data_IF_484272910198
#
_entry.id   IF_484272910198
#
_cell.length_a   1.000
_cell.length_b   1.000
_cell.length_c   1.000
_cell.angle_alpha   90.00
_cell.angle_beta   90.00
_cell.angle_gamma   90.00
#
_symmetry.space_group_name_H-M   'P 1'
#
loop_
_entity.id
_entity.type
_entity.pdbx_description
1 polymer ?
#
# COMPACT_ATOMS: atom_id res chain seq x y z
N UNK A 1 24.95 28.76 -48.12
CA UNK A 1 24.38 27.58 -48.48
C UNK A 1 24.38 27.18 -47.30
N UNK A 2 23.00 27.29 -46.55
CA UNK A 2 22.27 26.82 -45.71
C UNK A 2 22.14 25.33 -45.17
N UNK A 3 21.98 25.13 -44.07
CA UNK A 3 21.87 23.54 -43.59
C UNK A 3 20.77 22.92 -43.86
N UNK A 4 20.53 22.26 -45.19
CA UNK A 4 19.22 20.72 -45.43
C UNK A 4 18.97 19.77 -44.41
N UNK A 5 19.59 19.88 -43.34
CA UNK A 5 20.05 18.95 -42.12
C UNK A 5 19.32 19.36 -40.73
N UNK A 6 19.05 20.51 -41.01
CA UNK A 6 18.56 21.31 -39.76
C UNK A 6 17.00 21.47 -39.75
N UNK A 7 16.73 21.50 -41.09
CA UNK A 7 15.40 21.70 -41.56
C UNK A 7 14.66 20.19 -41.05
N UNK A 8 15.11 19.17 -41.68
CA UNK A 8 14.57 17.67 -41.82
C UNK A 8 14.79 17.28 -40.13
N UNK A 9 16.44 17.87 -39.14
CA UNK A 9 15.72 17.03 -37.81
C UNK A 9 14.65 18.10 -37.63
N UNK A 10 14.68 19.60 -37.26
CA UNK A 10 13.63 20.72 -37.04
C UNK A 10 12.26 19.76 -37.00
N UNK A 11 11.77 19.55 -37.99
CA UNK A 11 10.39 19.04 -38.90
C UNK A 11 10.41 17.43 -38.08
N UNK A 12 11.48 16.75 -37.55
CA UNK A 12 11.23 15.64 -37.23
C UNK A 12 10.73 15.59 -35.37
N UNK A 13 11.78 16.85 -35.20
CA UNK A 13 11.60 17.33 -33.33
C UNK A 13 10.14 17.97 -33.31
N UNK A 14 9.72 18.56 -34.35
CA UNK A 14 8.01 19.24 -34.17
C UNK A 14 6.96 18.02 -34.56
N UNK A 15 7.41 16.69 -35.21
CA UNK A 15 6.13 15.76 -35.39
C UNK A 15 6.05 15.20 -33.99
N UNK A 16 7.25 14.47 -33.36
CA UNK A 16 7.75 14.26 -32.63
C UNK A 16 6.79 14.57 -30.94
N UNK A 17 7.39 16.01 -30.80
CA UNK A 17 6.24 17.22 -29.95
C UNK A 17 4.88 16.87 -30.12
N UNK A 18 4.51 16.64 -30.82
CA UNK A 18 3.08 16.93 -31.44
C UNK A 18 2.35 15.83 -31.30
N UNK A 19 3.39 14.42 -31.63
CA UNK A 19 2.75 13.10 -30.99
C UNK A 19 2.67 13.37 -29.73
N UNK A 20 4.23 13.19 -29.12
CA UNK A 20 4.08 13.62 -28.09
C UNK A 20 2.70 14.08 -26.83
N UNK A 21 2.12 15.77 -27.28
CA UNK A 21 1.26 16.48 -26.57
C UNK A 21 -0.06 15.80 -27.10
N UNK A 22 0.03 14.68 -28.00
CA UNK A 22 -1.44 14.44 -28.56
C UNK A 22 -1.66 12.80 -27.26
N UNK A 23 -0.45 12.08 -26.55
CA UNK A 23 -0.53 10.95 -25.72
C UNK A 23 -0.99 11.99 -24.98
N UNK A 24 -0.06 12.97 -24.02
CA UNK A 24 -0.29 13.49 -22.70
C UNK A 24 -1.61 14.31 -22.67
N UNK A 25 -2.00 14.59 -23.73
CA UNK A 25 -4.23 15.21 -24.15
C UNK A 25 -4.76 13.95 -24.01
N UNK A 26 -4.36 12.72 -24.33
CA UNK A 26 -5.10 11.59 -23.88
C UNK A 26 -5.24 10.76 -23.25
N UNK A 27 -4.51 10.95 -22.30
CA UNK A 27 -4.12 10.30 -20.96
C UNK A 27 -4.42 11.03 -19.59
N UNK A 28 -4.70 10.49 -18.31
CA UNK A 28 -4.94 10.87 -17.28
C UNK A 28 -3.73 11.22 -16.09
N UNK A 29 -2.59 10.93 -16.57
CA UNK A 29 -1.10 10.56 -15.88
C UNK A 29 -0.94 12.57 -15.49
N UNK A 30 -1.27 13.58 -16.30
CA UNK A 30 -0.95 14.87 -16.21
C UNK A 30 -2.62 15.44 -16.56
N UNK A 31 -2.08 16.76 -15.20
CA UNK A 31 -2.72 18.34 -16.15
C UNK A 31 -3.24 18.29 -17.48
N UNK A 32 -4.26 19.27 -17.93
CA UNK A 32 -5.67 19.06 -17.05
C UNK A 32 -6.30 17.92 -17.38
N UNK A 33 -5.75 17.21 -17.86
CA UNK A 33 -6.93 15.92 -18.01
C UNK A 33 -6.72 15.08 -16.85
N UNK A 34 -5.59 14.66 -16.29
CA UNK A 34 -5.62 14.00 -14.99
C UNK A 34 -5.49 15.00 -13.72
N UNK A 35 -5.35 14.54 -12.35
CA UNK A 35 -5.42 15.32 -11.40
C UNK A 35 -4.34 16.31 -11.47
N UNK A 36 -4.52 17.02 -10.65
CA UNK A 36 -3.49 18.49 -10.33
C UNK A 36 -2.75 17.62 -9.09
N UNK A 37 -1.32 17.69 -10.05
CA UNK A 37 0.01 17.07 -9.68
C UNK A 37 0.11 18.10 -8.18
N UNK A 38 0.76 17.65 -7.06
CA UNK A 38 0.94 18.75 -5.83
C UNK A 38 2.80 18.34 -6.19
N UNK A 39 2.76 17.16 -6.22
CA UNK A 39 4.75 16.80 -6.53
C UNK A 39 5.17 15.64 -7.18
N UNK A 40 6.03 15.84 -7.71
CA UNK A 40 6.77 14.72 -8.83
C UNK A 40 8.36 14.70 -8.66
N UNK A 41 8.83 13.41 -8.68
CA UNK A 41 10.11 13.08 -8.40
C UNK A 41 10.63 11.92 -9.07
N UNK A 42 11.63 12.36 -9.87
CA UNK A 42 12.01 11.28 -10.82
C UNK A 42 13.47 10.62 -10.17
N UNK A 43 13.19 9.05 -9.54
CA UNK A 43 14.24 8.33 -8.77
C UNK A 43 14.98 7.64 -9.53
N UNK A 44 16.24 8.40 -9.65
CA UNK A 44 17.43 7.69 -10.17
C UNK A 44 17.42 6.29 -9.76
N UNK A 45 17.37 5.12 -10.49
CA UNK A 45 17.68 3.84 -10.08
C UNK A 45 17.55 3.32 -11.02
N UNK A 46 17.86 1.30 -10.84
CA UNK A 46 17.90 0.56 -11.99
C UNK A 46 16.67 -0.71 -11.31
N UNK A 47 15.51 -0.16 -11.51
CA UNK A 47 14.90 0.28 -12.73
C UNK A 47 14.97 1.87 -12.44
N UNK A 48 14.93 2.98 -13.44
CA UNK A 48 14.68 4.36 -12.80
C UNK A 48 13.17 4.31 -12.31
N UNK A 49 12.47 5.13 -11.59
CA UNK A 49 10.94 5.63 -11.11
C UNK A 49 10.49 6.70 -11.03
N UNK A 50 9.00 6.84 -11.18
CA UNK A 50 8.68 8.56 -10.58
C UNK A 50 7.99 8.09 -9.80
N UNK A 51 7.94 9.08 -9.30
CA UNK A 51 6.86 9.58 -8.07
C UNK A 51 6.02 10.56 -7.99
N UNK A 52 4.83 10.32 -7.78
CA UNK A 52 3.90 11.66 -8.01
C UNK A 52 2.49 11.80 -7.24
N UNK A 53 2.36 12.72 -6.31
CA UNK A 53 1.53 13.24 -5.43
C UNK A 53 0.67 13.63 -6.14
N UNK A 54 -0.64 12.87 -6.08
CA UNK A 54 -1.87 14.09 -6.83
C UNK A 54 -2.56 14.34 -5.75
N UNK A 55 -3.40 15.74 -5.53
CA UNK A 55 -4.70 16.29 -5.07
C UNK A 55 -5.55 15.58 -5.13
N UNK A 56 -6.36 14.84 -4.06
CA UNK A 56 -7.81 13.79 -4.01
C UNK A 56 -8.46 14.68 -3.10
N UNK A 57 -8.48 15.33 -2.50
CA UNK A 57 -9.65 16.09 -1.55
C UNK A 57 -9.14 15.48 -0.07
N UNK A 58 -7.77 14.57 -0.07
CA UNK A 58 -7.68 14.45 1.48
C UNK A 58 -6.52 15.39 2.05
N UNK A 59 -5.56 15.44 3.37
CA UNK A 59 -4.39 16.39 3.35
C UNK A 59 -3.34 15.32 2.76
N UNK A 60 -3.31 14.40 1.99
CA UNK A 60 -2.06 14.04 2.43
C UNK A 60 -1.99 13.73 0.53
N UNK A 61 -3.04 13.87 -0.03
CA UNK A 61 -3.15 13.15 -1.37
C UNK A 61 -3.32 11.79 -1.95
N UNK A 62 -3.36 11.49 -3.18
CA UNK A 62 -3.23 10.42 -3.54
C UNK A 62 -1.61 10.13 -4.11
N UNK A 63 -0.93 9.41 -3.39
CA UNK A 63 0.15 8.72 -4.05
C UNK A 63 0.44 7.69 -5.22
N UNK A 64 1.55 8.43 -5.73
CA UNK A 64 1.67 6.86 -7.16
C UNK A 64 2.90 6.47 -7.24
N UNK A 65 3.94 5.52 -7.89
CA UNK A 65 4.89 4.71 -8.13
C UNK A 65 4.89 4.40 -8.89
N UNK A 66 5.59 4.52 -9.94
CA UNK A 66 5.72 4.02 -11.46
C UNK A 66 7.03 3.97 -11.52
N UNK A 67 7.36 2.41 -11.82
CA UNK A 67 9.01 1.82 -12.72
C UNK A 67 8.68 1.98 -13.77
N UNK A 68 9.69 2.53 -14.63
CA UNK A 68 9.97 2.85 -16.24
C UNK A 68 10.51 1.01 -16.25
N UNK A 69 9.66 0.35 -16.74
CA UNK A 69 9.85 -1.18 -17.17
C UNK A 69 8.78 -1.32 -18.44
N UNK A 70 9.55 -1.59 -20.03
CA UNK A 70 9.06 -1.22 -20.59
C UNK A 70 7.71 -3.16 -20.70
N UNK A 71 6.61 -2.70 -21.33
CA UNK A 71 5.68 -4.28 -21.41
C UNK A 71 5.42 -4.41 -20.08
N UNK A 72 5.17 -3.33 -18.89
CA UNK A 72 4.41 -3.29 -17.56
C UNK A 72 2.99 -2.09 -17.83
N UNK A 73 1.98 -2.46 -16.80
CA UNK A 73 1.36 -1.25 -17.14
C UNK A 73 2.02 -0.23 -16.43
N UNK A 74 3.05 -0.27 -15.51
CA UNK A 74 3.60 0.99 -15.06
C UNK A 74 5.00 1.60 -16.21
N UNK A 75 4.85 1.08 -16.99
CA UNK A 75 6.16 1.30 -18.01
C UNK A 75 4.71 2.32 -19.59
N UNK A 76 3.83 1.40 -19.72
CA UNK A 76 3.00 1.52 -20.58
C UNK A 76 2.46 3.07 -19.84
N UNK A 77 2.26 3.08 -18.49
CA UNK A 77 1.42 4.62 -18.37
C UNK A 77 2.41 5.44 -18.12
N UNK A 78 3.61 5.55 -18.17
CA UNK A 78 4.79 6.17 -17.95
C UNK A 78 5.06 6.52 -19.93
N UNK A 79 4.55 5.55 -20.90
CA UNK A 79 5.04 5.95 -22.25
C UNK A 79 3.55 6.96 -22.82
N UNK A 80 2.61 7.00 -22.05
CA UNK A 80 1.14 7.59 -21.77
C UNK A 80 0.39 6.60 -23.08
N UNK A 81 0.64 5.41 -23.10
CA UNK A 81 -0.23 4.06 -23.51
C UNK A 81 -1.38 3.26 -23.02
N UNK A 82 -1.15 4.10 -21.30
CA UNK A 82 -2.54 3.74 -20.80
C UNK A 82 -2.77 4.55 -19.59
N UNK A 83 -3.92 4.67 -18.99
CA UNK A 83 -4.17 5.30 -18.32
C UNK A 83 -3.83 5.12 -16.66
N UNK A 84 -3.41 5.59 -15.56
CA UNK A 84 -3.85 5.43 -14.52
C UNK A 84 -4.54 4.58 -13.93
N UNK A 85 -5.35 3.87 -12.96
CA UNK A 85 -6.69 2.58 -12.61
C UNK A 85 -6.75 4.18 -11.60
N UNK A 86 -8.23 4.01 -12.05
CA UNK A 86 -8.93 4.98 -10.63
C UNK A 86 -8.80 4.05 -9.69
N UNK A 87 -8.52 5.39 -8.25
CA UNK A 87 -9.05 4.89 -7.32
C UNK A 87 -9.48 3.84 -7.22
N UNK A 88 -9.23 2.85 -6.41
CA UNK A 88 -10.59 1.80 -5.79
C UNK A 88 -11.02 2.11 -4.46
N UNK A 89 -12.54 2.24 -4.94
CA UNK A 89 -13.09 2.74 -3.47
C UNK A 89 -13.05 1.43 -2.89
N UNK A 90 -12.68 2.14 -0.99
CA UNK A 90 -12.59 1.08 -0.16
C UNK A 90 -13.77 -0.11 -0.19
N UNK A 91 -13.26 -1.29 -0.57
CA UNK A 91 -14.80 -2.52 -0.46
C UNK A 91 -14.47 -2.67 0.69
N UNK A 92 -14.54 -1.97 1.77
CA UNK A 92 -14.95 -2.23 3.12
C UNK A 92 -16.12 -2.55 3.53
N UNK A 93 -16.50 -3.68 3.91
CA UNK A 93 -18.16 -4.33 5.02
C UNK A 93 -18.21 -3.77 5.74
N UNK A 94 -19.45 -3.71 6.14
CA UNK A 94 -20.30 -3.17 7.38
C UNK A 94 -19.86 -4.44 8.51
N UNK A 95 -19.04 -4.06 9.62
CA UNK A 95 -18.26 -4.96 10.59
C UNK A 95 -19.41 -4.81 12.02
N UNK A 96 -20.31 -3.65 11.69
CA UNK A 96 -20.50 -3.12 12.89
C UNK A 96 -21.24 -3.65 14.06
N UNK A 97 -21.91 -4.78 13.70
CA UNK A 97 -22.49 -6.03 14.00
C UNK A 97 -21.17 -7.04 14.96
N UNK A 98 -20.66 -7.02 14.40
CA UNK A 98 -19.18 -7.74 15.03
C UNK A 98 -18.57 -7.30 16.35
N UNK A 99 -18.47 -5.69 15.89
CA UNK A 99 -17.10 -4.81 16.29
C UNK A 99 -18.27 -4.80 17.60
N UNK A 100 -19.43 -4.66 17.85
CA UNK A 100 -20.44 -4.45 19.14
C UNK A 100 -20.30 -5.44 19.85
N UNK A 101 -20.05 -6.63 19.64
CA UNK A 101 -19.99 -7.72 20.07
C UNK A 101 -18.21 -8.08 20.93
N UNK A 102 -17.91 -7.16 20.81
CA UNK A 102 -16.28 -7.47 21.24
C UNK A 102 -16.20 -6.47 22.67
N UNK A 103 -15.55 -7.05 23.90
CA UNK A 103 -15.47 -5.90 24.79
C UNK A 103 -15.03 -4.91 24.01
N UNK A 104 -15.47 -3.89 24.78
CA UNK A 104 -14.60 -2.19 24.70
C UNK A 104 -13.56 -2.20 25.89
N UNK A 105 -12.26 -1.63 24.57
CA UNK A 105 -10.60 -1.04 25.82
C UNK A 105 -10.66 -0.05 25.73
N UNK A 106 -10.41 0.34 27.01
CA UNK A 106 -9.37 1.98 26.81
C UNK A 106 -8.14 1.91 26.21
N UNK A 107 -7.95 2.58 25.15
CA UNK A 107 -6.69 2.57 24.61
C UNK A 107 -5.67 3.40 25.21
N UNK A 108 -4.73 2.60 25.36
CA UNK A 108 -3.14 3.57 25.73
C UNK A 108 -2.54 3.25 24.92
N UNK A 109 -2.34 4.68 24.27
CA UNK A 109 -1.16 4.55 23.24
C UNK A 109 -0.14 4.27 23.22
N UNK A 110 0.65 3.69 24.34
CA UNK A 110 2.10 3.38 24.71
C UNK A 110 1.81 2.34 24.27
N UNK A 111 1.17 1.34 24.68
CA UNK A 111 0.58 -0.15 25.01
C UNK A 111 -0.03 -0.93 23.80
N UNK A 112 -1.01 0.00 23.18
CA UNK A 112 -2.22 -0.53 22.39
C UNK A 112 -1.52 -0.25 20.80
N UNK A 113 -2.51 -0.76 19.60
CA UNK A 113 -2.02 -0.38 18.58
C UNK A 113 -3.85 -0.66 17.63
N UNK A 114 -4.30 0.63 17.39
CA UNK A 114 -5.57 0.73 17.08
C UNK A 114 -5.81 0.46 15.14
N UNK A 115 -6.59 -0.46 14.69
CA UNK A 115 -7.00 -0.44 13.34
C UNK A 115 -8.32 -0.50 13.14
N UNK A 116 -8.34 -0.01 12.08
CA UNK A 116 -10.31 0.12 11.61
C UNK A 116 -10.27 -1.57 11.01
N UNK A 117 -11.08 -2.09 11.32
CA UNK A 117 -11.29 -3.57 10.51
C UNK A 117 -12.02 -3.25 9.62
N UNK A 118 -11.46 -4.16 8.77
CA UNK A 118 -11.93 -3.85 7.24
C UNK A 118 -13.06 -5.00 6.26
N UNK A 119 -12.68 -6.25 7.08
CA UNK A 119 -13.63 -7.57 6.44
C UNK A 119 -14.40 -7.91 8.01
N UNK A 120 -15.32 -8.70 7.59
CA UNK A 120 -15.89 -9.57 8.70
C UNK A 120 -15.07 -10.92 9.09
N UNK A 121 -14.09 -11.42 8.09
CA UNK A 121 -13.66 -12.23 8.19
C UNK A 121 -12.31 -12.37 8.40
N UNK A 122 -11.93 -11.25 8.89
CA UNK A 122 -10.64 -10.75 9.47
C UNK A 122 -11.01 -10.91 11.12
N UNK A 123 -12.11 -10.70 11.63
CA UNK A 123 -12.40 -10.39 13.02
C UNK A 123 -12.70 -12.36 13.13
N UNK A 124 -13.56 -12.66 12.06
CA UNK A 124 -14.20 -14.38 12.63
C UNK A 124 -12.57 -15.14 12.87
N UNK A 125 -11.73 -14.74 12.18
CA UNK A 125 -10.79 -15.47 12.00
C UNK A 125 -9.39 -15.08 13.05
N UNK A 126 -9.48 -13.86 13.28
CA UNK A 126 -8.71 -13.28 14.69
C UNK A 126 -9.18 -14.36 15.98
N UNK A 127 -10.82 -14.24 16.16
CA UNK A 127 -11.31 -14.83 16.93
C UNK A 127 -11.13 -16.72 16.71
N UNK A 128 -11.45 -16.97 15.89
CA UNK A 128 -11.13 -18.32 15.42
C UNK A 128 -9.51 -18.76 16.47
N UNK A 129 -8.39 -17.49 15.95
CA UNK A 129 -7.07 -17.94 16.31
C UNK A 129 -6.78 -17.85 17.95
N UNK A 130 -7.66 -17.24 18.46
CA UNK A 130 -7.83 -16.83 19.79
C UNK A 130 -8.63 -18.18 20.52
N UNK A 131 -9.42 -19.20 20.25
CA UNK A 131 -10.32 -20.26 20.76
C UNK A 131 -11.63 -19.52 20.77
N UNK A 132 -11.85 -18.75 19.38
CA UNK A 132 -13.37 -18.20 19.92
C UNK A 132 -13.46 -17.22 20.55
N UNK A 133 -12.89 -16.48 21.29
CA UNK A 133 -12.93 -15.43 22.71
C UNK A 133 -11.98 -14.24 22.36
N UNK A 134 -13.09 -12.93 22.83
CA UNK A 134 -12.36 -12.19 23.11
C UNK A 134 -12.02 -11.49 24.03
N UNK A 135 -11.16 -10.35 24.71
CA UNK A 135 -10.21 -11.39 24.60
C UNK A 135 -9.46 -12.73 24.92
N UNK A 136 -9.30 -13.79 24.08
CA UNK A 136 -9.01 -14.88 24.14
C UNK A 136 -7.82 -15.60 23.86
N UNK A 137 -7.47 -16.78 23.96
CA UNK A 137 -5.86 -17.53 24.24
C UNK A 137 -5.42 -17.70 23.29
N UNK A 138 -4.61 -17.59 22.24
CA UNK A 138 -4.12 -17.71 21.12
C UNK A 138 -3.74 -18.80 21.16
N UNK A 139 -4.38 -19.52 19.87
CA UNK A 139 -3.88 -21.20 19.56
C UNK A 139 -2.12 -21.19 19.60
N UNK A 140 -1.51 -20.23 18.88
CA UNK A 140 0.12 -19.94 18.88
C UNK A 140 0.38 -18.66 19.95
N UNK A 141 1.42 -18.92 20.59
CA UNK A 141 2.03 -17.45 21.37
C UNK A 141 2.87 -17.09 20.20
N UNK A 142 3.01 -16.92 18.58
CA UNK A 142 3.54 -16.33 17.54
C UNK A 142 2.14 -15.52 16.60
N UNK A 143 1.37 -15.65 17.16
CA UNK A 143 -0.28 -14.70 16.93
C UNK A 143 -0.28 -13.68 17.45
N UNK A 144 -0.53 -12.39 17.26
CA UNK A 144 -1.46 -10.65 17.37
C UNK A 144 -2.73 -11.48 18.15
N UNK A 145 -2.50 -10.97 18.97
CA UNK A 145 -3.74 -10.69 19.82
C UNK A 145 -5.23 -9.85 20.27
N UNK A 146 -5.52 -10.30 19.98
CA UNK A 146 -7.49 -9.02 19.21
C UNK A 146 -7.72 -8.86 21.01
N UNK A 147 -7.30 -7.65 21.59
CA UNK A 147 -7.72 -7.57 22.94
C UNK A 147 -9.17 -7.26 22.74
N UNK A 148 -10.07 -6.64 22.03
CA UNK A 148 -11.10 -6.10 22.21
C UNK A 148 -11.36 -4.88 21.07
N UNK A 149 -12.35 -3.68 21.02
CA UNK A 149 -12.47 -2.44 20.34
C UNK A 149 -12.63 -1.72 21.12
N UNK A 150 -11.79 -0.50 20.57
CA UNK A 150 -11.47 1.12 21.54
C UNK A 150 -13.28 1.49 21.31
N UNK A 151 -13.56 2.51 21.98
CA UNK A 151 -14.66 3.07 21.92
C UNK A 151 -15.36 4.02 21.06
N UNK A 152 -14.48 4.08 20.01
CA UNK A 152 -14.57 4.55 18.69
C UNK A 152 -14.53 3.06 17.76
N UNK A 153 -14.66 2.26 17.83
CA UNK A 153 -15.21 1.03 17.25
C UNK A 153 -13.81 -0.04 16.39
N UNK A 154 -12.86 0.52 16.61
CA UNK A 154 -11.47 -0.01 16.25
C UNK A 154 -10.92 -0.98 16.68
N UNK A 155 -10.54 -2.12 15.94
CA UNK A 155 -9.77 -3.07 16.64
C UNK A 155 -8.65 -2.73 17.30
N UNK A 156 -8.32 -3.51 18.90
CA UNK A 156 -7.25 -3.24 19.87
C UNK A 156 -6.52 -4.02 19.71
N UNK A 157 -4.89 -4.11 19.49
CA UNK A 157 -4.15 -4.96 19.89
C UNK A 157 -3.13 -4.46 20.78
N UNK A 158 -2.25 -5.34 21.10
CA UNK A 158 -1.05 -5.25 21.45
C UNK A 158 -0.20 -4.50 20.58
N UNK A 159 0.86 -3.49 21.52
CA UNK A 159 1.21 -2.95 20.54
C UNK A 159 2.93 -3.54 20.07
N UNK A 160 3.13 -3.97 19.57
CA UNK A 160 4.79 -4.68 18.82
C UNK A 160 5.98 -3.81 18.17
N UNK A 161 6.96 -3.68 18.39
CA UNK A 161 7.68 -3.10 17.95
C UNK A 161 7.88 -3.19 16.25
N UNK A 162 8.24 -2.13 15.64
CA UNK A 162 8.23 -2.34 14.15
C UNK A 162 9.62 -3.22 13.64
N UNK A 163 9.26 -3.72 12.28
CA UNK A 163 10.27 -4.64 11.66
C UNK A 163 11.36 -3.65 11.44
N UNK A 164 11.34 -2.48 10.99
CA UNK A 164 12.06 -1.98 10.73
C UNK A 164 13.51 -1.67 11.06
N UNK A 165 13.58 -1.04 12.68
CA UNK A 165 14.32 -1.08 13.05
C UNK A 165 14.86 -1.94 14.19
N UNK A 166 14.06 -3.41 14.03
CA UNK A 166 13.91 -4.68 14.63
C UNK A 166 15.31 -5.23 13.86
N UNK A 167 14.77 -5.55 12.55
CA UNK A 167 16.14 -6.19 11.83
C UNK A 167 17.09 -6.37 11.66
N UNK A 168 17.81 -5.26 11.32
CA UNK A 168 18.95 -4.38 11.03
C UNK A 168 19.66 -4.83 12.60
N UNK A 169 19.08 -5.38 13.44
CA UNK A 169 20.04 -5.69 14.96
C UNK A 169 20.24 -6.96 14.91
N UNK A 170 19.37 -7.69 14.55
CA UNK A 170 19.51 -9.38 14.44
C UNK A 170 20.26 -9.72 13.50
N UNK A 171 21.29 -10.27 13.22
CA UNK A 171 22.28 -10.61 11.85
C UNK A 171 22.58 -12.38 12.29
N UNK A 172 22.00 -13.11 13.48
CA UNK A 172 22.44 -14.37 13.06
C UNK A 172 21.38 -15.45 12.49
N UNK A 173 21.76 -16.25 12.25
CA UNK A 173 21.54 -17.83 11.12
C UNK A 173 20.27 -18.17 12.43
N UNK A 174 20.85 -18.40 13.65
CA UNK A 174 19.91 -18.73 15.07
C UNK A 174 18.61 -17.92 15.18
N UNK A 175 18.76 -16.91 15.22
CA UNK A 175 17.76 -15.71 15.35
C UNK A 175 16.56 -16.19 14.15
N UNK A 176 16.82 -16.05 13.03
CA UNK A 176 15.98 -15.99 11.74
C UNK A 176 15.69 -17.29 11.58
N UNK A 177 16.68 -18.72 12.10
CA UNK A 177 15.85 -19.98 11.98
C UNK A 177 14.59 -20.06 12.97
N UNK A 178 15.01 -19.33 14.27
CA UNK A 178 13.54 -19.40 15.29
C UNK A 178 12.55 -18.99 14.87
N UNK A 179 12.70 -17.43 14.19
CA UNK A 179 11.25 -16.71 13.76
C UNK A 179 10.56 -17.67 12.64
N UNK A 180 11.17 -17.99 11.78
CA UNK A 180 11.38 -19.29 10.43
C UNK A 180 9.93 -20.19 11.57
N UNK A 181 10.48 -21.09 12.30
CA UNK A 181 10.07 -22.11 13.13
C UNK A 181 9.07 -21.78 13.41
N UNK A 182 8.99 -20.27 14.89
CA UNK A 182 7.77 -19.64 15.04
C UNK A 182 6.33 -19.30 13.91
N UNK A 183 6.85 -18.95 12.72
CA UNK A 183 6.09 -18.89 11.31
C UNK A 183 5.33 -19.99 11.28
N UNK A 184 5.80 -21.27 10.80
CA UNK A 184 5.42 -22.47 10.76
C UNK A 184 4.62 -22.99 11.66
N UNK A 185 4.92 -22.67 12.86
CA UNK A 185 4.61 -23.43 14.00
C UNK A 185 2.63 -22.56 13.65
N UNK A 186 2.66 -21.13 13.98
CA UNK A 186 1.40 -20.65 13.93
C UNK A 186 0.66 -20.87 12.41
N UNK A 187 1.69 -21.38 11.27
CA UNK A 187 0.34 -21.07 10.07
C UNK A 187 -0.02 -22.72 10.35
N UNK A 188 0.65 -23.73 10.35
CA UNK A 188 0.25 -24.77 11.03
C UNK A 188 -0.99 -25.16 12.35
N UNK A 189 -0.99 -24.84 13.08
CA UNK A 189 -2.06 -24.28 14.22
C UNK A 189 -3.88 -23.88 13.70
N UNK A 190 -3.24 -22.79 12.71
CA UNK A 190 -4.63 -21.98 12.13
C UNK A 190 -4.71 -22.40 11.32
N UNK A 191 -4.63 -23.43 10.34
CA UNK A 191 -4.71 -24.38 9.12
C UNK A 191 -5.78 -25.71 9.62
N UNK A 192 -5.87 -25.93 10.73
CA UNK A 192 -6.68 -27.28 11.19
C UNK A 192 -7.93 -26.89 11.47
#
# INVERSE_FOLDING_TARGET
>A
MGDVTDDAFSQQVLRLRAAYQRKRQGTKLFPPIGQPVLEMELVRGTPPSMRIWYEDGTELGRHVHLFDLPGTLSGDILRLERDLPSPVEDHFEDISDLVAKLPVVEVNPDAHFVKKGKYRSEIENLLLCQGGACPGTPVSPHLIRLLGASPDGELVFEKLSTRASTLGRFSSLRVYRTWILGLIHAWHVCTR
#
